data_IF_250698922817
#
_entry.id   IF_250698922817
#
_cell.length_a   1.000
_cell.length_b   1.000
_cell.length_c   1.000
_cell.angle_alpha   90.00
_cell.angle_beta   90.00
_cell.angle_gamma   90.00
#
_symmetry.space_group_name_H-M   'P 1'
#
loop_
_entity.id
_entity.type
_entity.pdbx_description
1 polymer ?
#
# COMPACT_ATOMS: atom_id res chain seq x y z
N UNK A 1 29.35 20.74 -9.76
CA UNK A 1 30.30 19.61 -9.07
C UNK A 1 29.28 18.64 -8.65
N UNK A 2 29.41 17.36 -9.40
CA UNK A 2 28.50 16.41 -9.63
C UNK A 2 29.46 15.29 -8.23
N UNK A 3 28.16 15.32 -7.06
CA UNK A 3 28.55 14.27 -6.35
C UNK A 3 28.67 12.88 -6.15
N UNK A 4 29.96 11.96 -6.48
CA UNK A 4 29.92 10.60 -6.96
C UNK A 4 29.20 10.03 -6.07
N UNK A 5 27.91 9.37 -5.98
CA UNK A 5 27.69 8.46 -4.91
C UNK A 5 28.59 7.97 -4.84
N UNK A 6 29.19 7.77 -3.94
CA UNK A 6 29.83 6.69 -3.11
C UNK A 6 29.23 5.34 -3.20
N UNK A 7 29.37 4.55 -3.87
CA UNK A 7 28.77 3.09 -3.61
C UNK A 7 29.58 2.51 -2.35
N UNK A 8 29.51 2.80 -0.76
CA UNK A 8 29.74 2.26 -0.15
C UNK A 8 29.18 0.80 -0.21
N UNK A 9 30.00 -0.48 -0.63
CA UNK A 9 30.11 -1.58 -0.38
C UNK A 9 29.35 -2.62 1.05
N UNK A 10 28.22 -2.46 1.03
CA UNK A 10 27.50 -3.28 2.06
C UNK A 10 28.14 -3.71 3.06
N UNK A 11 29.47 -4.69 2.42
CA UNK A 11 30.23 -5.81 3.40
C UNK A 11 31.20 -4.93 3.82
N UNK A 12 31.54 -3.85 3.68
CA UNK A 12 32.43 -2.92 4.36
C UNK A 12 32.06 -2.44 5.57
N UNK A 13 30.57 -2.45 5.76
CA UNK A 13 30.10 -1.44 6.99
C UNK A 13 30.23 -2.47 8.12
N UNK A 14 30.93 -1.46 9.36
CA UNK A 14 30.88 -2.18 11.10
C UNK A 14 29.77 -3.08 11.08
N UNK A 15 29.81 -3.78 11.91
CA UNK A 15 28.42 -4.12 12.91
C UNK A 15 27.56 -3.25 13.05
N UNK A 16 27.63 -2.49 14.09
CA UNK A 16 26.63 -1.20 14.44
C UNK A 16 26.05 -0.79 13.75
N UNK A 17 26.90 -0.14 12.21
CA UNK A 17 26.55 0.44 10.72
C UNK A 17 25.40 -0.27 10.27
N UNK A 18 25.75 -1.68 10.32
CA UNK A 18 24.93 -2.51 9.65
C UNK A 18 23.54 -2.40 10.50
N UNK A 19 23.24 -2.96 11.56
CA UNK A 19 22.31 -2.78 12.46
C UNK A 19 21.62 -1.33 12.10
N UNK A 20 22.15 -0.43 12.28
CA UNK A 20 21.41 0.82 12.03
C UNK A 20 20.71 0.78 10.03
N UNK A 21 21.36 0.20 9.37
CA UNK A 21 21.00 0.22 8.33
C UNK A 21 19.57 -0.90 8.02
N UNK A 22 19.82 -2.39 8.98
CA UNK A 22 18.95 -2.73 8.98
C UNK A 22 17.48 -2.38 9.32
N UNK A 23 17.84 -1.86 10.38
CA UNK A 23 16.59 -0.83 11.01
C UNK A 23 15.67 -0.10 10.22
N UNK A 24 16.43 0.56 9.45
CA UNK A 24 15.96 1.66 8.74
C UNK A 24 15.07 1.08 7.45
N UNK A 25 16.10 0.39 6.81
CA UNK A 25 15.81 -0.58 5.44
C UNK A 25 13.97 -1.20 6.23
N UNK A 26 13.94 -2.03 7.41
CA UNK A 26 12.69 -2.65 7.78
C UNK A 26 11.89 -1.79 8.03
N UNK A 27 11.97 -0.43 8.82
CA UNK A 27 10.97 0.23 9.06
C UNK A 27 10.41 1.06 7.27
N UNK A 28 11.20 1.33 6.52
CA UNK A 28 10.77 1.91 5.18
C UNK A 28 9.90 0.79 4.50
N UNK A 29 10.68 -0.86 4.71
CA UNK A 29 9.57 -1.60 3.94
C UNK A 29 8.21 -1.76 3.78
N UNK A 30 8.07 -1.36 6.24
CA UNK A 30 6.69 -1.45 6.41
C UNK A 30 6.03 -0.60 5.68
N UNK A 31 6.70 0.43 6.11
CA UNK A 31 5.80 2.36 5.70
C UNK A 31 5.09 1.71 3.99
N UNK A 32 6.10 1.20 3.27
CA UNK A 32 5.90 0.77 1.84
C UNK A 32 4.41 -0.37 1.55
N UNK A 33 4.76 -1.17 2.54
CA UNK A 33 3.78 -2.05 2.92
C UNK A 33 2.88 -1.71 2.99
N UNK A 34 2.51 -1.09 4.09
CA UNK A 34 1.07 -0.65 4.58
C UNK A 34 0.12 0.12 3.99
N UNK A 35 1.48 1.30 2.98
CA UNK A 35 0.96 2.13 1.98
C UNK A 35 0.48 1.79 0.76
N UNK A 36 1.24 0.47 0.09
CA UNK A 36 0.50 -0.43 -0.29
C UNK A 36 -0.74 -0.79 -0.68
N UNK A 37 -0.91 -1.65 0.69
CA UNK A 37 -2.52 -1.99 0.78
C UNK A 37 -3.24 -1.40 1.49
N UNK A 38 -3.32 0.05 2.14
CA UNK A 38 -3.88 1.09 1.77
C UNK A 38 -4.30 1.53 0.48
N UNK A 39 -3.49 1.76 -0.39
CA UNK A 39 -4.05 2.29 -1.66
C UNK A 39 -5.11 1.34 -2.22
N UNK A 40 -4.52 -0.51 -2.26
CA UNK A 40 -5.56 -1.45 -2.60
C UNK A 40 -7.03 -1.66 -2.46
N UNK A 41 -7.09 -0.71 -1.01
CA UNK A 41 -8.12 -0.86 -0.39
C UNK A 41 -9.04 0.62 -0.45
N UNK A 42 -8.70 1.05 -0.95
CA UNK A 42 -8.78 2.40 -1.44
C UNK A 42 -9.52 1.99 -2.56
N UNK A 43 -8.21 1.55 -4.11
CA UNK A 43 -8.86 1.08 -5.30
C UNK A 43 -10.18 0.09 -5.35
N UNK A 44 -10.12 -0.73 -4.50
CA UNK A 44 -11.34 -1.61 -4.03
C UNK A 44 -12.68 -0.73 -3.79
N UNK A 45 -12.44 0.04 -2.96
CA UNK A 45 -13.74 1.13 -2.83
C UNK A 45 -14.54 1.36 -4.14
N UNK A 46 -13.04 2.21 -4.63
CA UNK A 46 -13.71 3.01 -6.18
C UNK A 46 -14.32 1.97 -6.93
N UNK A 47 -13.76 0.92 -7.33
CA UNK A 47 -14.31 -0.37 -8.38
C UNK A 47 -15.84 -0.87 -7.42
N UNK A 48 -15.73 -1.12 -6.52
CA UNK A 48 -17.19 -1.30 -5.66
C UNK A 48 -18.25 -0.45 -5.96
N UNK A 49 -17.87 1.38 -5.63
CA UNK A 49 -18.54 2.61 -5.99
C UNK A 49 -18.97 2.32 -7.47
N UNK A 50 -18.18 1.90 -8.42
CA UNK A 50 -18.52 2.40 -10.12
C UNK A 50 -19.61 0.93 -10.32
N UNK A 51 -19.39 -0.16 -9.72
CA UNK A 51 -20.05 -1.01 -10.52
C UNK A 51 -21.47 -1.10 -9.70
N UNK A 52 -21.63 -0.62 -8.83
CA UNK A 52 -22.63 -0.01 -7.77
C UNK A 52 -23.49 0.87 -8.57
N UNK A 53 -22.77 1.93 -9.54
CA UNK A 53 -23.59 2.84 -10.22
C UNK A 53 -23.87 2.25 -11.40
N UNK A 54 -23.33 1.05 -11.88
CA UNK A 54 -23.46 0.19 -12.96
C UNK A 54 -24.87 -0.24 -12.69
N UNK A 55 -24.95 -1.37 -11.59
CA UNK A 55 -26.24 -2.23 -11.23
C UNK A 55 -27.19 -0.89 -10.99
N UNK A 56 -27.20 0.11 -10.63
CA UNK A 56 -27.80 1.20 -10.34
C UNK A 56 -28.62 1.97 -11.71
N UNK A 57 -27.59 1.64 -12.86
CA UNK A 57 -28.05 2.08 -14.32
C UNK A 57 -29.59 0.73 -14.90
N UNK A 58 -29.46 -0.57 -14.19
CA UNK A 58 -29.83 -1.28 -14.39
C UNK A 58 -31.07 -1.59 -13.89
N UNK A 59 -31.35 -0.38 -12.74
CA UNK A 59 -32.72 -0.57 -11.58
C UNK A 59 -33.83 0.87 -11.94
N UNK A 60 -35.04 0.54 -12.73
CA UNK A 60 -35.97 1.31 -12.96
C UNK A 60 -36.22 2.01 -11.04
N UNK A 61 -37.02 3.19 -11.39
CA UNK A 61 -37.50 3.76 -10.33
C UNK A 61 -39.01 2.95 -9.56
N UNK A 62 -39.05 2.68 -8.47
CA UNK A 62 -39.68 2.08 -7.68
C UNK A 62 -39.44 0.62 -7.25
N UNK A 63 -37.98 0.00 -7.37
CA UNK A 63 -37.65 -1.23 -7.00
C UNK A 63 -36.94 -0.90 -5.38
N UNK A 64 -37.96 -2.15 -4.30
CA UNK A 64 -37.15 -1.98 -3.19
C UNK A 64 -35.53 -2.89 -2.80
N UNK A 65 -35.10 -1.90 -1.62
CA UNK A 65 -34.04 -2.27 -1.45
C UNK A 65 -33.56 -2.26 0.05
N UNK A 66 -32.40 -2.53 0.26
CA UNK A 66 -32.43 -2.86 2.00
C UNK A 66 -31.02 -1.94 2.20
N UNK A 67 -31.48 -0.83 3.16
CA UNK A 67 -30.44 -0.05 3.41
C UNK A 67 -29.84 -0.24 4.73
N UNK A 68 -28.45 -0.13 4.87
CA UNK A 68 -27.92 -0.32 6.13
C UNK A 68 -28.32 0.25 7.05
N UNK A 69 -28.74 -0.17 8.48
CA UNK A 69 -28.68 0.57 9.77
C UNK A 69 -27.57 1.28 10.63
N UNK A 70 -27.33 -0.32 10.48
CA UNK A 70 -25.96 -0.89 11.50
C UNK A 70 -25.44 -1.77 11.27
N UNK A 71 -24.27 -2.08 11.55
CA UNK A 71 -23.28 -3.53 11.39
C UNK A 71 -24.29 -4.84 11.32
N UNK A 72 -25.52 -5.02 11.69
CA UNK A 72 -26.34 -5.95 12.17
C UNK A 72 -27.85 -5.82 11.74
N UNK A 73 -28.33 -4.99 11.20
CA UNK A 73 -29.57 -4.00 10.91
C UNK A 73 -29.96 -3.56 9.58
N UNK A 74 -31.04 -3.77 9.20
CA UNK A 74 -31.35 -3.22 7.75
C UNK A 74 -32.62 -3.04 7.58
N UNK A 75 -33.07 -2.07 6.86
CA UNK A 75 -34.55 -1.33 6.80
C UNK A 75 -34.82 -1.26 5.28
N UNK A 76 -36.34 -2.29 5.12
CA UNK A 76 -36.56 -1.76 3.65
C UNK A 76 -36.71 -0.39 3.07
N UNK A 77 -36.17 0.17 1.88
CA UNK A 77 -36.39 1.44 1.12
C UNK A 77 -36.64 1.10 0.12
N UNK A 78 -37.00 2.46 -0.63
CA UNK A 78 -37.47 2.33 -2.06
C UNK A 78 -37.19 3.47 -3.27
N UNK A 79 -36.30 2.69 -4.23
CA UNK A 79 -35.36 3.89 -5.18
C UNK A 79 -36.57 4.51 -5.25
N UNK A 80 -36.41 6.08 -5.17
CA UNK A 80 -37.04 7.28 -5.95
C UNK A 80 -36.47 7.73 -6.78
N UNK A 81 -35.02 7.92 -6.82
CA UNK A 81 -34.16 8.89 -8.40
C UNK A 81 -32.93 7.46 -8.12
N UNK A 82 -33.46 7.43 -9.93
CA UNK A 82 -31.96 6.00 -9.96
C UNK A 82 -31.44 7.00 -11.00
N UNK A 83 -31.20 8.75 -11.15
CA UNK A 83 -30.85 9.14 -12.40
C UNK A 83 -29.20 9.97 -12.34
N UNK A 84 -29.57 10.14 -10.78
CA UNK A 84 -28.55 11.20 -10.21
C UNK A 84 -28.16 10.16 -8.95
N UNK A 85 -26.77 10.56 -8.64
CA UNK A 85 -26.13 9.89 -6.97
C UNK A 85 -24.94 10.85 -6.59
N UNK A 86 -25.22 11.16 -5.44
CA UNK A 86 -23.82 12.09 -4.45
C UNK A 86 -23.20 11.69 -4.53
N UNK A 87 -21.21 12.10 -4.69
CA UNK A 87 -20.12 11.68 -4.91
C UNK A 87 -19.46 12.58 -4.24
N UNK A 88 -18.71 12.01 -3.22
CA UNK A 88 -17.51 12.50 -2.30
C UNK A 88 -16.53 12.86 -3.36
N UNK A 89 -16.29 13.88 -3.47
CA UNK A 89 -15.08 15.23 -4.09
C UNK A 89 -13.69 15.29 -3.25
N UNK A 90 -13.91 15.14 -1.69
CA UNK A 90 -13.32 15.28 -1.07
C UNK A 90 -13.17 16.49 0.25
N UNK A 91 -12.85 16.74 1.28
CA UNK A 91 -13.16 17.66 1.92
C UNK A 91 -14.25 18.12 2.71
N UNK A 92 -14.94 16.73 3.09
CA UNK A 92 -16.22 17.06 3.57
C UNK A 92 -17.75 17.41 2.46
N UNK A 93 -17.25 17.51 1.10
CA UNK A 93 -18.21 18.09 0.37
C UNK A 93 -18.54 16.90 -1.15
N UNK A 94 -19.91 16.83 -1.24
CA UNK A 94 -20.53 15.90 -2.15
C UNK A 94 -21.01 16.78 -3.32
N UNK A 95 -20.89 16.25 -4.47
CA UNK A 95 -21.00 16.79 -5.35
C UNK A 95 -22.55 15.69 -6.27
N UNK A 96 -23.83 16.20 -6.72
CA UNK A 96 -24.54 15.62 -7.77
C UNK A 96 -23.93 15.13 -9.19
N UNK A 97 -24.24 14.03 -9.73
CA UNK A 97 -23.60 13.34 -10.45
C UNK A 97 -24.71 12.36 -11.24
N UNK A 98 -25.15 12.38 -12.80
CA UNK A 98 -25.57 11.78 -13.77
C UNK A 98 -24.54 10.47 -13.14
N UNK A 99 -25.37 9.05 -13.31
CA UNK A 99 -24.77 7.76 -13.45
C UNK A 99 -23.74 7.78 -14.61
N UNK A 100 -23.72 8.32 -15.62
CA UNK A 100 -22.41 8.45 -16.93
C UNK A 100 -21.24 8.81 -15.98
N UNK A 101 -21.69 10.33 -15.69
CA UNK A 101 -20.68 11.28 -14.74
C UNK A 101 -19.47 10.39 -13.76
N UNK A 102 -20.54 9.26 -12.71
CA UNK A 102 -20.49 9.72 -11.62
C UNK A 102 -18.96 8.31 -11.50
N UNK A 103 -20.12 7.36 -12.69
CA UNK A 103 -19.28 6.10 -13.38
C UNK A 103 -17.39 6.49 -13.79
N UNK A 104 -17.17 7.59 -14.22
CA UNK A 104 -16.39 8.05 -15.46
C UNK A 104 -15.07 8.60 -14.37
N UNK A 105 -16.24 9.33 -13.11
CA UNK A 105 -15.44 9.69 -12.33
C UNK A 105 -14.45 8.74 -11.64
N UNK A 106 -15.54 7.90 -10.82
CA UNK A 106 -14.54 6.24 -10.55
C UNK A 106 -13.79 5.57 -11.12
N UNK A 107 -13.78 5.36 -12.50
CA UNK A 107 -13.00 5.10 -13.09
C UNK A 107 -11.47 5.92 -13.13
N UNK A 108 -11.66 7.29 -13.27
CA UNK A 108 -10.02 8.10 -13.30
C UNK A 108 -9.84 8.20 -11.61
N UNK A 109 -10.30 7.83 -10.98
CA UNK A 109 -10.04 7.68 -9.90
C UNK A 109 -9.24 5.76 -9.21
N UNK A 110 -9.93 5.24 -9.92
CA UNK A 110 -9.44 3.69 -10.22
C UNK A 110 -7.81 3.85 -11.07
N UNK A 111 -8.11 4.55 -12.44
CA UNK A 111 -6.56 4.81 -12.54
C UNK A 111 -5.60 5.42 -12.27
N UNK A 112 -6.06 6.57 -11.34
CA UNK A 112 -4.91 7.80 -10.60
C UNK A 112 -4.67 6.50 -9.55
N UNK A 113 -5.49 5.70 -8.73
CA UNK A 113 -4.40 4.72 -7.63
C UNK A 113 -4.19 4.06 -8.22
N UNK A 114 -3.91 3.19 -9.29
CA UNK A 114 -3.54 2.06 -10.29
C UNK A 114 -2.60 2.61 -10.34
N UNK A 115 -1.87 3.81 -11.03
CA UNK A 115 -0.53 4.09 -11.21
C UNK A 115 0.27 4.70 -10.35
N UNK A 116 -0.27 5.32 -9.08
CA UNK A 116 0.72 5.47 -7.59
C UNK A 116 1.10 3.60 -6.79
N UNK A 117 0.31 2.81 -7.48
CA UNK A 117 0.47 1.48 -6.96
C UNK A 117 1.62 0.98 -7.87
N UNK A 118 1.18 1.19 -9.34
CA UNK A 118 2.36 0.73 -10.49
C UNK A 118 3.69 1.11 -10.39
N UNK A 119 4.15 2.52 -9.54
CA UNK A 119 5.03 3.26 -9.13
C UNK A 119 5.76 2.94 -8.00
N UNK A 120 4.86 2.89 -6.80
CA UNK A 120 5.56 1.98 -6.00
C UNK A 120 5.64 0.42 -6.11
N UNK A 121 5.53 0.07 -5.96
CA UNK A 121 5.34 -1.72 -6.60
C UNK A 121 6.97 -2.06 -6.86
N UNK A 122 7.56 -1.51 -7.73
CA UNK A 122 9.13 -1.48 -7.92
C UNK A 122 9.79 -1.17 -7.19
N UNK A 123 9.70 -0.56 -6.66
CA UNK A 123 9.88 0.24 -5.12
C UNK A 123 10.39 -0.26 -3.53
N UNK A 124 9.29 -0.69 -3.80
CA UNK A 124 8.84 -1.79 -2.48
C UNK A 124 9.78 -3.34 -2.93
N UNK A 125 9.72 -4.23 -4.07
CA UNK A 125 10.19 -5.12 -4.58
C UNK A 125 11.87 -4.50 -4.20
N UNK A 126 12.51 -3.67 -4.99
CA UNK A 126 13.70 -3.27 -4.67
C UNK A 126 13.95 -3.15 -3.25
N UNK A 127 13.50 -2.30 -2.45
CA UNK A 127 13.35 -2.30 -0.93
C UNK A 127 13.58 -3.63 -0.01
N UNK A 128 12.89 -4.84 -0.37
CA UNK A 128 12.70 -6.19 0.00
C UNK A 128 13.92 -6.77 -0.61
N UNK A 129 14.42 -6.38 -1.40
CA UNK A 129 16.18 -7.48 -2.05
C UNK A 129 17.05 -6.67 -1.23
N UNK A 130 16.89 -5.09 -1.13
CA UNK A 130 17.59 -4.57 0.25
C UNK A 130 18.17 -5.40 1.41
N UNK A 131 16.63 -5.20 1.88
CA UNK A 131 16.67 -5.90 3.31
C UNK A 131 16.97 -7.01 3.25
N UNK A 132 17.09 -8.14 2.76
CA UNK A 132 17.55 -9.35 2.18
C UNK A 132 19.29 -9.19 2.54
N UNK A 133 19.75 -8.38 1.53
CA UNK A 133 21.23 -8.45 1.10
C UNK A 133 21.65 -7.89 2.59
N UNK A 134 21.04 -6.96 3.13
CA UNK A 134 21.77 -6.22 4.77
C UNK A 134 21.50 -7.48 5.62
N UNK A 135 20.46 -8.39 5.60
CA UNK A 135 20.10 -9.17 7.10
C UNK A 135 21.34 -10.49 6.90
N UNK A 136 21.72 -10.71 5.34
CA UNK A 136 22.51 -12.40 4.86
C UNK A 136 23.87 -11.37 5.47
N UNK A 137 24.39 -10.60 4.57
CA UNK A 137 25.49 -9.82 5.43
C UNK A 137 25.33 -9.56 6.91
N UNK A 138 24.88 -8.89 7.77
CA UNK A 138 24.75 -8.90 8.55
C UNK A 138 24.85 -10.46 9.76
N UNK A 139 24.09 -11.36 9.06
CA UNK A 139 24.45 -12.78 9.64
C UNK A 139 25.95 -13.05 9.68
N UNK A 140 26.55 -13.22 8.04
CA UNK A 140 27.38 -13.55 7.80
C UNK A 140 28.62 -12.95 8.70
N UNK A 141 28.51 -11.60 9.06
CA UNK A 141 29.38 -10.77 10.01
C UNK A 141 29.64 -11.22 11.36
N UNK A 142 28.32 -11.45 12.06
CA UNK A 142 28.18 -11.82 12.90
C UNK A 142 28.69 -13.39 13.46
N UNK A 143 28.38 -14.09 12.02
CA UNK A 143 29.13 -15.74 12.37
C UNK A 143 30.86 -15.24 12.05
N UNK A 144 31.47 -14.78 11.64
CA UNK A 144 32.72 -14.46 11.29
C UNK A 144 33.09 -13.87 12.67
N UNK A 145 32.51 -12.90 13.68
CA UNK A 145 33.24 -12.67 14.62
C UNK A 145 33.42 -13.50 15.47
N UNK A 146 32.17 -14.61 15.65
CA UNK A 146 31.89 -15.04 16.34
C UNK A 146 32.92 -16.36 16.63
N UNK A 147 33.06 -16.91 15.25
CA UNK A 147 34.21 -17.88 14.63
C UNK A 147 35.88 -17.06 15.39
N UNK A 148 36.19 -15.81 14.68
CA UNK A 148 36.99 -15.34 15.46
C UNK A 148 37.47 -15.21 16.95
N UNK A 149 36.28 -14.99 18.04
CA UNK A 149 36.28 -14.90 19.23
C UNK A 149 36.66 -16.57 19.67
N UNK A 150 36.18 -17.40 19.01
CA UNK A 150 36.12 -19.09 19.33
C UNK A 150 37.68 -18.96 19.44
N UNK A 151 38.82 -18.90 18.34
CA UNK A 151 39.59 -19.55 17.56
C UNK A 151 40.89 -18.08 18.58
N UNK A 152 40.54 -17.50 19.03
CA UNK A 152 41.28 -16.88 20.04
C UNK A 152 41.25 -17.03 21.25
N UNK A 153 40.48 -17.71 21.79
CA UNK A 153 40.30 -18.62 23.10
C UNK A 153 40.90 -19.79 23.29
N UNK A 154 41.18 -20.59 22.30
CA UNK A 154 41.48 -21.79 21.97
C UNK A 154 42.82 -21.83 21.82
N UNK A 155 43.25 -20.68 21.14
CA UNK A 155 45.14 -20.49 21.28
C UNK A 155 45.80 -19.81 21.84
N UNK A 156 44.85 -19.62 23.39
CA UNK A 156 45.21 -18.83 24.29
C UNK A 156 45.29 -20.22 25.56
N UNK A 157 44.94 -21.64 25.18
CA UNK A 157 45.03 -22.57 26.53
C UNK A 157 46.67 -23.53 25.71
#
# INVERSE_FOLDING_TARGET
MATEQQTIEISQLSLPHLEALRNQVEEEVKVLSDSMTQLKVAQQKFVDSKENVEKLTSKGPGKQILVPLSASMYVPGTLENVDTVLVDIGTGYFAEKNLNDAAYYFQGKIDYVTKQIEKLQPILIEKHKMRQAVVEIFNVKVQAQLQQGRNAVSAST
#
